data_IF_253040034620
#
_entry.id   IF_253040034620
#
_cell.length_a   1.000
_cell.length_b   1.000
_cell.length_c   1.000
_cell.angle_alpha   90.00
_cell.angle_beta   90.00
_cell.angle_gamma   90.00
#
_symmetry.space_group_name_H-M   'P 1'
#
loop_
_entity.id
_entity.type
_entity.pdbx_description
1 polymer ?
#
# COMPACT_ATOMS: atom_id res chain seq x y z
N UNK A 1 -6.67 -14.22 -16.97
CA UNK A 1 -4.99 -13.50 -17.09
C UNK A 1 -4.76 -12.23 -16.80
N UNK A 2 -5.93 -11.50 -17.48
CA UNK A 2 -5.55 -9.93 -16.80
C UNK A 2 -5.55 -9.47 -15.53
N UNK A 3 -6.23 -10.30 -14.24
CA UNK A 3 -6.29 -9.84 -13.15
C UNK A 3 -4.98 -9.75 -12.47
N UNK A 4 -4.05 -10.15 -12.93
CA UNK A 4 -2.95 -10.68 -12.01
C UNK A 4 -1.59 -9.51 -12.20
N UNK A 5 -1.44 -9.65 -13.53
CA UNK A 5 -0.28 -8.80 -14.20
C UNK A 5 -0.15 -7.24 -13.55
N UNK A 6 -0.92 -6.36 -12.84
CA UNK A 6 -0.99 -5.11 -12.40
C UNK A 6 -1.03 -5.34 -10.49
N UNK A 7 -1.28 -6.45 -9.84
CA UNK A 7 -1.11 -6.95 -8.54
C UNK A 7 0.66 -7.28 -8.65
N UNK A 8 1.53 -8.26 -9.34
CA UNK A 8 2.43 -7.69 -9.65
C UNK A 8 3.20 -6.60 -9.62
N UNK A 9 2.85 -5.60 -10.54
CA UNK A 9 3.75 -4.51 -10.78
C UNK A 9 3.24 -3.24 -9.13
N UNK A 10 2.09 -3.32 -9.13
CA UNK A 10 1.71 -3.03 -7.49
C UNK A 10 3.12 -3.92 -6.70
N UNK A 11 3.24 -4.76 -6.33
CA UNK A 11 3.73 -5.46 -5.34
C UNK A 11 5.15 -4.76 -5.80
N UNK A 12 5.62 -4.61 -6.93
CA UNK A 12 7.14 -4.35 -7.26
C UNK A 12 7.50 -3.09 -6.93
N UNK A 13 6.01 -1.94 -7.10
CA UNK A 13 6.50 -1.11 -7.22
C UNK A 13 6.30 -0.40 -5.22
N UNK A 14 5.30 -0.66 -4.72
CA UNK A 14 5.45 -1.06 -3.63
C UNK A 14 6.78 -1.35 -2.58
N UNK A 15 7.45 -2.57 -3.18
CA UNK A 15 8.57 -2.89 -2.63
C UNK A 15 10.01 -2.48 -2.97
N UNK A 16 9.92 -1.03 -4.22
CA UNK A 16 10.72 -0.09 -4.50
C UNK A 16 10.79 1.05 -3.53
N UNK A 17 9.25 1.46 -2.95
CA UNK A 17 9.25 2.85 -1.72
C UNK A 17 9.96 2.48 -0.65
N UNK A 18 10.37 1.20 -0.22
CA UNK A 18 10.57 1.08 1.10
C UNK A 18 12.23 0.35 1.16
N UNK A 19 12.75 0.12 2.14
CA UNK A 19 14.14 -0.23 2.06
C UNK A 19 14.17 -1.63 2.09
N UNK A 20 15.11 -2.25 2.08
CA UNK A 20 15.35 -3.93 1.78
C UNK A 20 14.96 -4.58 2.89
N UNK A 21 15.53 -3.87 4.28
CA UNK A 21 14.60 -4.91 5.30
C UNK A 21 13.27 -4.50 6.08
N UNK A 22 12.62 -3.85 5.02
CA UNK A 22 11.29 -3.34 4.90
C UNK A 22 10.41 -4.58 4.45
N UNK A 23 9.26 -4.76 5.50
CA UNK A 23 8.76 -6.39 4.88
C UNK A 23 7.35 -5.79 4.38
N UNK A 24 6.86 -6.01 2.93
CA UNK A 24 5.75 -5.48 1.98
C UNK A 24 5.31 -7.23 1.67
N UNK A 25 3.84 -7.41 2.41
CA UNK A 25 3.33 -8.28 2.00
C UNK A 25 1.99 -8.15 1.72
N UNK A 26 1.71 -9.27 0.97
CA UNK A 26 -0.05 -9.30 0.05
C UNK A 26 -1.05 -10.08 1.10
N UNK A 27 -1.95 -9.76 1.65
CA UNK A 27 -2.84 -10.49 3.01
C UNK A 27 -3.96 -11.16 2.08
N UNK A 28 -4.35 -10.55 1.19
CA UNK A 28 -5.21 -10.78 0.23
C UNK A 28 -6.04 -9.88 -0.98
N UNK A 29 -7.00 -10.60 -1.70
CA UNK A 29 -7.17 -10.14 -2.96
C UNK A 29 -6.19 -9.16 -3.46
N UNK A 30 -6.64 -7.84 -3.18
CA UNK A 30 -5.72 -6.35 -3.60
C UNK A 30 -5.04 -5.58 -2.82
N UNK A 31 -5.00 -6.66 -1.07
CA UNK A 31 -4.51 -6.01 -0.28
C UNK A 31 -3.02 -6.04 0.47
N UNK A 32 -2.49 -5.20 0.97
CA UNK A 32 -0.94 -5.61 0.96
C UNK A 32 -0.83 -4.21 2.64
N UNK A 33 0.01 -4.73 3.07
CA UNK A 33 0.57 -4.72 4.42
C UNK A 33 1.66 -4.26 4.17
N UNK A 34 2.50 -3.14 5.01
CA UNK A 34 3.63 -2.50 4.96
C UNK A 34 4.18 -2.89 6.36
N UNK A 35 5.33 -3.43 6.75
CA UNK A 35 5.86 -3.37 7.91
C UNK A 35 7.15 -2.76 8.20
N UNK A 36 7.42 -1.22 9.14
CA UNK A 36 8.45 -0.67 8.71
C UNK A 36 9.03 -0.69 10.10
N UNK A 37 10.64 -1.37 10.08
CA UNK A 37 11.32 -1.56 11.30
C UNK A 37 12.95 -0.93 11.09
N UNK A 38 13.24 0.31 11.24
CA UNK A 38 12.48 1.40 12.59
C UNK A 38 11.27 2.13 11.36
N UNK A 39 10.77 3.13 12.33
CA UNK A 39 9.10 3.51 11.62
C UNK A 39 9.85 4.87 11.03
N UNK A 40 9.16 4.97 9.97
CA UNK A 40 9.79 6.45 9.18
C UNK A 40 9.63 7.61 10.24
N UNK A 41 10.57 8.90 9.66
CA UNK A 41 9.98 10.32 10.56
C UNK A 41 9.18 10.54 10.53
N UNK A 42 8.66 10.72 8.94
CA UNK A 42 7.92 11.30 8.68
C UNK A 42 6.66 10.01 7.64
N UNK A 43 5.52 9.35 8.17
CA UNK A 43 4.92 8.61 7.75
C UNK A 43 3.95 8.92 6.55
N UNK A 44 3.53 10.58 6.79
CA UNK A 44 2.85 10.91 5.65
C UNK A 44 3.63 10.90 4.34
N UNK A 45 4.66 11.04 4.43
CA UNK A 45 5.86 11.69 3.55
C UNK A 45 5.41 10.07 2.47
N UNK A 46 5.85 9.48 3.39
CA UNK A 46 5.77 7.73 2.53
C UNK A 46 4.58 7.48 2.22
N UNK A 47 3.42 7.32 2.96
CA UNK A 47 1.92 7.36 2.35
C UNK A 47 1.55 8.01 0.90
N UNK A 48 2.35 9.38 0.88
CA UNK A 48 2.00 9.80 -0.17
C UNK A 48 3.30 9.41 -1.53
N UNK A 49 4.29 8.99 -1.10
CA UNK A 49 5.28 8.18 -2.15
C UNK A 49 4.42 6.77 -2.22
N UNK A 50 3.95 6.19 -1.50
CA UNK A 50 3.55 5.38 -1.50
C UNK A 50 2.46 4.94 -3.05
N UNK A 51 1.50 5.52 -2.49
CA UNK A 51 0.31 6.23 -3.56
C UNK A 51 0.22 6.70 -4.91
N UNK A 52 1.15 7.48 -5.21
CA UNK A 52 1.75 8.17 -6.21
C UNK A 52 2.48 7.15 -7.05
N UNK A 53 3.12 6.40 -6.56
CA UNK A 53 4.22 5.28 -6.79
C UNK A 53 2.84 4.04 -8.01
N UNK A 54 1.85 3.95 -7.03
CA UNK A 54 0.63 2.79 -7.75
C UNK A 54 -0.11 3.46 -8.39
N UNK A 55 -0.28 4.82 -8.13
CA UNK A 55 -0.78 5.85 -9.39
C UNK A 55 -0.01 5.73 -10.66
N UNK A 56 1.24 5.36 -11.04
CA UNK A 56 1.88 5.13 -12.01
C UNK A 56 0.71 5.11 -13.10
N UNK A 57 0.58 5.02 -14.61
CA UNK A 57 -0.15 3.93 -15.54
C UNK A 57 0.83 2.63 -15.54
N UNK A 58 -0.10 1.37 -15.74
CA UNK A 58 0.54 0.32 -15.62
C UNK A 58 0.03 -0.18 -17.25
N UNK A 59 1.23 -0.44 -18.13
CA UNK A 59 0.74 -0.75 -19.29
C UNK A 59 0.31 -2.45 -19.28
N UNK A 60 -0.92 -2.58 -19.50
CA UNK A 60 -1.13 -4.40 -20.02
C UNK A 60 -0.71 -4.83 -21.43
N UNK A 61 -0.29 -5.98 -21.40
CA UNK A 61 0.22 -6.39 -22.57
C UNK A 61 -1.05 -6.28 -24.09
N UNK A 62 -1.83 -5.66 -23.68
CA UNK A 62 -2.40 -5.32 -25.03
C UNK A 62 -2.32 -3.88 -25.42
N UNK A 63 -1.50 -3.47 -26.79
CA UNK A 63 -0.74 -2.03 -27.31
C UNK A 63 -1.21 -0.90 -26.74
N UNK A 64 -2.50 -0.82 -26.47
CA UNK A 64 -3.07 0.75 -26.05
C UNK A 64 -4.17 0.99 -24.75
N UNK A 65 -3.68 0.13 -23.67
CA UNK A 65 -4.61 -0.37 -22.73
C UNK A 65 -3.72 0.18 -21.20
N UNK A 66 -3.25 1.13 -21.41
CA UNK A 66 -2.78 1.75 -19.85
C UNK A 66 -3.98 2.16 -18.76
N UNK A 67 -3.77 1.04 -18.17
CA UNK A 67 -4.55 1.61 -16.64
C UNK A 67 -3.90 2.23 -15.17
N UNK A 68 -4.88 3.39 -14.77
CA UNK A 68 -4.00 3.57 -13.64
C UNK A 68 -5.03 3.58 -12.43
N UNK A 69 -4.65 2.69 -11.78
CA UNK A 69 -5.05 2.43 -10.44
C UNK A 69 -4.59 3.31 -8.85
N UNK A 70 -5.75 3.62 -8.23
CA UNK A 70 -5.45 4.17 -6.92
C UNK A 70 -5.43 2.98 -5.87
N UNK A 71 -4.65 3.62 -4.59
CA UNK A 71 -4.90 2.92 -3.68
C UNK A 71 -5.43 3.91 -1.83
N UNK A 72 -6.27 3.24 -1.23
CA UNK A 72 -6.85 3.93 -0.21
C UNK A 72 -5.30 3.23 1.08
N UNK A 73 -4.94 4.19 1.61
CA UNK A 73 -3.37 4.19 2.74
C UNK A 73 -4.14 4.26 4.01
N UNK A 74 -3.91 3.31 4.81
CA UNK A 74 -3.88 4.16 6.39
C UNK A 74 -2.49 3.47 6.81
N UNK A 75 -2.11 3.71 7.92
CA UNK A 75 -0.87 3.73 8.72
C UNK A 75 -1.33 3.86 10.02
N UNK A 76 -0.86 2.95 10.74
CA UNK A 76 -0.66 3.25 12.56
C UNK A 76 1.01 2.58 13.26
N UNK A 77 0.93 3.58 14.16
CA UNK A 77 2.87 3.41 15.23
C UNK A 77 2.57 2.31 15.83
N UNK A 78 2.91 0.98 15.96
CA UNK A 78 2.63 0.31 16.82
C UNK A 78 3.95 0.60 18.02
N UNK A 79 2.85 0.48 19.43
CA UNK A 79 3.24 0.88 20.68
C UNK A 79 3.75 -0.11 21.36
N UNK A 80 4.43 0.32 22.34
CA UNK A 80 5.53 -0.91 23.21
C UNK A 80 3.87 -1.72 23.82
N UNK A 81 4.01 -3.30 23.77
CA UNK A 81 3.45 -4.15 24.01
C UNK A 81 2.17 -4.45 23.36
N UNK A 82 1.91 -3.56 22.14
CA UNK A 82 0.48 -3.65 21.57
C UNK A 82 0.58 -5.06 21.10
N UNK A 83 -0.25 -5.83 20.83
CA UNK A 83 -0.50 -7.05 19.73
C UNK A 83 -0.83 -6.49 18.58
N UNK A 84 0.08 -7.60 17.68
CA UNK A 84 -0.07 -6.83 16.60
C UNK A 84 -1.35 -7.37 15.55
N UNK A 85 -2.38 -8.15 15.85
CA UNK A 85 -3.68 -7.45 15.68
C UNK A 85 -4.35 -6.28 15.51
N UNK A 86 -4.16 -6.11 16.64
CA UNK A 86 -4.59 -4.46 17.71
C UNK A 86 -3.83 -3.33 16.30
N UNK A 87 -3.04 -3.10 15.82
CA UNK A 87 -1.98 -2.45 15.54
C UNK A 87 -2.46 -2.78 13.57
N UNK A 88 -2.61 -4.12 13.58
CA UNK A 88 -3.14 -3.83 12.43
C UNK A 88 -4.69 -3.43 11.90
N UNK A 89 -5.72 -4.03 12.98
CA UNK A 89 -7.07 -3.21 13.25
C UNK A 89 -6.88 -1.88 13.18
N UNK A 90 -6.15 -1.08 13.79
CA UNK A 90 -6.37 0.34 13.50
C UNK A 90 -5.53 0.93 12.15
N UNK A 91 -4.48 0.44 11.70
CA UNK A 91 -4.34 0.39 10.56
C UNK A 91 -4.84 0.28 8.92
N UNK A 92 -5.84 -0.37 9.38
CA UNK A 92 -7.38 -0.70 8.43
C UNK A 92 -8.20 -0.10 8.79
N UNK A 93 -8.78 0.23 10.02
CA UNK A 93 -9.44 1.44 10.49
C UNK A 93 -9.00 2.95 9.84
N UNK A 94 -8.11 3.15 9.74
CA UNK A 94 -7.00 4.66 9.37
C UNK A 94 -7.74 4.82 7.91
N UNK A 95 -6.98 3.12 7.01
CA UNK A 95 -7.25 3.14 5.35
C UNK A 95 -8.93 3.09 4.84
N UNK A 96 -9.37 2.32 5.99
CA UNK A 96 -10.76 2.32 5.50
C UNK A 96 -11.37 4.37 5.70
N UNK A 97 -11.00 4.85 6.34
CA UNK A 97 -11.39 6.36 6.36
C UNK A 97 -10.98 7.29 5.26
N UNK A 98 -9.73 6.93 5.13
CA UNK A 98 -9.03 7.42 3.41
C UNK A 98 -9.65 6.76 2.45
N UNK A 99 -10.33 5.79 2.75
CA UNK A 99 -11.73 5.46 1.20
C UNK A 99 -12.49 5.57 1.31
N UNK A 100 -13.27 6.21 2.14
CA UNK A 100 -14.44 6.84 2.75
C UNK A 100 -14.38 8.08 2.08
N UNK A 101 -13.04 8.96 2.78
CA UNK A 101 -13.12 10.67 2.14
C UNK A 101 -12.80 10.93 0.43
N UNK A 102 -12.10 9.44 -0.01
CA UNK A 102 -12.32 9.77 -1.72
C UNK A 102 -13.39 9.66 -2.65
N UNK A 103 -14.44 8.66 -1.50
CA UNK A 103 -15.31 8.09 -2.06
C UNK A 103 -16.53 9.05 -2.83
N UNK A 104 -16.18 10.46 -1.65
CA UNK A 104 -16.96 11.53 -1.33
C UNK A 104 -16.87 12.44 -2.30
#
# INVERSE_FOLDING_TARGET
MRRRAWLRITAHRLRRCVRDDDTVARIGGDEFVILLIPPPHDPEELVQHLADAVAQPVALETEDNSVRITASIGYHRIAPGQHPSDALAHADQAMYQDKRSRAE
#
